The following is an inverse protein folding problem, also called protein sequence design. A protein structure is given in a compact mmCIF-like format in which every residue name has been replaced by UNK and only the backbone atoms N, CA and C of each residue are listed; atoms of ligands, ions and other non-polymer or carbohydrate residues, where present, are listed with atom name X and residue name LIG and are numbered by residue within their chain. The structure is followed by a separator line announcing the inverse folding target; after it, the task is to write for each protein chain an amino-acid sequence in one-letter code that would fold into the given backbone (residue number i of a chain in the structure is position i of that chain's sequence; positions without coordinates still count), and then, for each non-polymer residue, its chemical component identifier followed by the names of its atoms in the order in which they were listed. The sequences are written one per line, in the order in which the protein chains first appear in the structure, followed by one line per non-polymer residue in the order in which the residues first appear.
data_IF_160686038832
#
_entry.id   IF_160686038832
#
_cell.length_a   1.000
_cell.length_b   1.000
_cell.length_c   1.000
_cell.angle_alpha   90.00
_cell.angle_beta   90.00
_cell.angle_gamma   90.00
#
_symmetry.space_group_name_H-M   'P 1'
#
loop_
_entity.id
_entity.type
_entity.pdbx_description
1 polymer ?
#
# COMPACT_ATOMS: atom_id res chain seq x y z
N UNK A 1 -13.88 29.43 1.54
CA UNK A 1 -13.60 28.27 2.14
C UNK A 1 -14.10 26.86 2.33
N UNK A 2 -15.15 27.06 3.09
CA UNK A 2 -16.50 26.00 3.34
C UNK A 2 -16.45 25.37 1.65
N UNK A 3 -16.94 26.11 0.19
CA UNK A 3 -17.26 26.34 -0.73
C UNK A 3 -16.08 24.99 -1.34
N UNK A 4 -15.09 25.95 -1.14
CA UNK A 4 -13.63 25.19 -1.81
C UNK A 4 -13.66 23.48 -1.22
N UNK A 5 -13.49 23.50 -0.06
CA UNK A 5 -13.59 22.33 0.67
C UNK A 5 -14.42 21.12 0.35
N UNK A 6 -15.23 21.82 0.23
CA UNK A 6 -16.70 20.77 -0.66
C UNK A 6 -16.52 20.38 -2.05
N UNK A 7 -16.25 21.11 -2.74
CA UNK A 7 -15.38 21.12 -4.10
C UNK A 7 -14.33 19.79 -4.38
N UNK A 8 -13.60 20.04 -3.63
CA UNK A 8 -12.03 19.10 -2.77
C UNK A 8 -12.71 17.73 -2.64
N UNK A 9 -13.54 17.63 -1.77
CA UNK A 9 -14.02 16.57 -1.43
C UNK A 9 -15.06 15.43 -2.26
N UNK A 10 -15.45 16.56 -2.82
CA UNK A 10 -16.11 15.96 -4.09
C UNK A 10 -15.55 14.82 -5.04
N UNK A 11 -14.22 16.24 -5.59
CA UNK A 11 -13.48 15.59 -7.03
C UNK A 11 -12.66 14.24 -5.89
N UNK A 12 -12.25 14.43 -5.16
CA UNK A 12 -11.58 12.88 -4.47
C UNK A 12 -12.51 11.59 -4.61
N UNK A 13 -13.97 12.29 -3.61
CA UNK A 13 -14.59 10.66 -3.88
C UNK A 13 -15.38 10.61 -5.82
N UNK A 14 -15.40 11.25 -6.48
CA UNK A 14 -15.20 10.68 -8.03
C UNK A 14 -13.83 9.95 -7.98
N UNK A 15 -12.54 10.46 -8.06
CA UNK A 15 -11.34 9.90 -8.32
C UNK A 15 -11.40 8.69 -7.16
N UNK A 16 -11.75 8.55 -5.96
CA UNK A 16 -11.60 7.58 -5.49
C UNK A 16 -12.17 6.28 -6.03
N UNK A 17 -13.75 6.14 -6.31
CA UNK A 17 -14.99 5.65 -7.48
C UNK A 17 -14.26 5.48 -8.42
N UNK A 18 -13.89 5.81 -9.02
CA UNK A 18 -13.10 5.91 -10.98
C UNK A 18 -12.30 5.01 -10.19
N UNK A 19 -11.15 5.09 -9.59
CA UNK A 19 -9.91 3.92 -9.35
C UNK A 19 -10.31 2.85 -8.52
N UNK A 20 -11.26 2.41 -7.60
CA UNK A 20 -11.90 1.05 -7.08
C UNK A 20 -12.52 0.63 -8.45
N UNK A 21 -13.29 1.21 -9.20
CA UNK A 21 -13.84 0.56 -10.69
C UNK A 21 -12.92 0.52 -11.23
N UNK A 22 -11.42 0.93 -11.57
CA UNK A 22 -10.49 0.10 -12.40
C UNK A 22 -10.10 -0.78 -12.07
N UNK A 23 -9.83 -0.65 -10.85
CA UNK A 23 -8.90 -2.15 -9.65
C UNK A 23 -9.73 -2.90 -9.93
N UNK A 24 -11.18 -3.09 -9.37
CA UNK A 24 -12.00 -3.80 -9.76
C UNK A 24 -12.32 -4.51 -10.85
N UNK A 25 -12.20 -3.59 -12.28
CA UNK A 25 -12.11 -4.20 -13.50
C UNK A 25 -11.00 -4.99 -13.50
N UNK A 26 -10.01 -4.79 -13.24
CA UNK A 26 -8.51 -6.19 -13.34
C UNK A 26 -8.54 -6.69 -12.07
N UNK A 27 -9.97 -7.84 -11.87
CA UNK A 27 -10.00 -8.58 -11.07
C UNK A 27 -8.65 -9.52 -10.38
N UNK A 28 -7.88 -10.18 -11.49
CA UNK A 28 -6.90 -10.78 -12.34
C UNK A 28 -5.53 -10.13 -11.45
N UNK A 29 -5.61 -9.03 -11.27
CA UNK A 29 -4.23 -8.04 -11.09
C UNK A 29 -4.08 -8.06 -9.26
N UNK A 30 -5.79 -8.06 -8.99
CA UNK A 30 -5.94 -8.10 -7.64
C UNK A 30 -5.50 -9.18 -7.07
N UNK A 31 -5.78 -10.26 -7.23
CA UNK A 31 -5.94 -11.99 -6.81
C UNK A 31 -4.57 -12.27 -6.87
N UNK A 32 -3.52 -11.55 -7.89
CA UNK A 32 -2.01 -12.05 -7.63
C UNK A 32 -1.42 -11.10 -6.74
N UNK A 33 -2.03 -9.88 -6.40
CA UNK A 33 -1.23 -9.26 -5.88
C UNK A 33 -1.48 -10.01 -4.15
N UNK A 34 -2.50 -10.37 -3.70
CA UNK A 34 -2.46 -10.54 -2.76
C UNK A 34 -1.87 -12.08 -2.49
N UNK A 35 -2.43 -13.24 -3.71
CA UNK A 35 -1.65 -14.21 -3.34
C UNK A 35 -0.25 -14.07 -3.29
N UNK A 36 0.65 -12.87 -4.20
CA UNK A 36 1.99 -12.89 -3.86
C UNK A 36 2.29 -12.49 -1.92
N UNK A 37 1.21 -11.50 -1.65
CA UNK A 37 1.17 -10.79 -0.26
C UNK A 37 1.04 -11.85 0.45
N UNK A 38 0.30 -13.03 0.27
CA UNK A 38 -0.01 -13.90 1.48
C UNK A 38 1.25 -15.04 1.34
N UNK A 39 1.96 -15.73 0.13
CA UNK A 39 2.83 -15.85 0.73
C UNK A 39 4.02 -15.54 1.08
N UNK A 40 4.17 -14.03 1.05
CA UNK A 40 5.39 -13.10 1.46
C UNK A 40 5.18 -13.17 3.42
N UNK A 41 4.21 -13.48 3.83
CA UNK A 41 3.42 -13.36 5.22
C UNK A 41 3.46 -15.43 5.60
N UNK A 42 3.53 -16.24 4.70
CA UNK A 42 3.82 -17.22 4.62
C UNK A 42 5.37 -17.82 5.20
N UNK A 43 6.02 -16.70 4.57
CA UNK A 43 7.82 -17.23 4.27
C UNK A 43 8.29 -16.08 5.17
N UNK A 44 8.10 -14.95 5.63
CA UNK A 44 8.18 -14.73 6.59
C UNK A 44 7.88 -15.12 8.74
N UNK A 45 6.93 -15.85 8.50
CA UNK A 45 6.37 -16.05 9.26
C UNK A 45 7.06 -17.75 9.60
N UNK A 46 7.17 -18.58 8.82
CA UNK A 46 7.73 -19.51 8.72
C UNK A 46 9.51 -19.61 8.56
N UNK A 47 10.30 -18.52 8.47
CA UNK A 47 11.49 -18.25 8.93
C UNK A 47 11.43 -18.38 10.42
N UNK A 48 10.55 -16.92 11.11
CA UNK A 48 10.62 -16.92 12.70
C UNK A 48 10.19 -18.09 13.46
N UNK A 49 9.25 -19.26 12.92
CA UNK A 49 9.01 -19.93 13.32
C UNK A 49 10.01 -21.09 13.15
N UNK A 50 11.00 -21.41 12.27
CA UNK A 50 12.58 -22.34 12.29
C UNK A 50 13.44 -21.75 13.44
N UNK A 51 13.44 -20.17 13.24
CA UNK A 51 14.27 -19.66 14.08
C UNK A 51 14.10 -19.92 16.03
N UNK A 52 12.62 -19.83 16.10
CA UNK A 52 12.04 -20.36 17.46
C UNK A 52 12.43 -22.07 17.88
N UNK A 53 12.62 -22.63 16.87
CA UNK A 53 12.78 -24.11 16.75
C UNK A 53 14.17 -24.36 17.33
N UNK A 54 15.16 -23.58 17.20
CA UNK A 54 16.40 -23.75 17.47
C UNK A 54 16.35 -22.89 18.48
N UNK A 55 15.70 -21.71 18.88
CA UNK A 55 16.25 -20.81 20.15
C UNK A 55 15.40 -20.29 20.91
N UNK A 56 14.85 -20.61 22.54
CA UNK A 56 13.94 -20.51 22.85
C UNK A 56 13.45 -18.89 23.06
N UNK A 57 14.26 -18.54 22.91
CA UNK A 57 14.14 -16.61 22.64
C UNK A 57 14.74 -15.81 22.14
N UNK A 58 14.89 -14.74 21.33
CA UNK A 58 15.33 -13.65 21.14
C UNK A 58 15.81 -12.76 21.26
N UNK A 59 16.95 -12.22 21.82
CA UNK A 59 16.84 -11.15 23.05
C UNK A 59 15.58 -10.54 23.88
N UNK A 60 15.38 -11.55 24.58
CA UNK A 60 14.44 -11.74 25.78
C UNK A 60 12.64 -11.90 24.71
N UNK A 61 12.50 -11.60 23.48
CA UNK A 61 10.87 -12.04 23.37
C UNK A 61 10.71 -13.14 23.02
N UNK A 62 9.54 -13.56 22.89
CA UNK A 62 9.10 -14.88 23.04
C UNK A 62 8.41 -15.38 21.62
N UNK A 63 8.20 -16.59 21.32
CA UNK A 63 7.41 -16.38 19.39
C UNK A 63 6.28 -15.88 19.38
N UNK A 64 5.45 -15.78 20.14
CA UNK A 64 4.20 -15.59 20.50
C UNK A 64 4.19 -13.90 20.02
N UNK A 65 4.96 -13.29 20.58
CA UNK A 65 5.22 -11.71 20.90
C UNK A 65 5.95 -11.46 19.86
N UNK A 66 6.92 -11.76 19.34
CA UNK A 66 6.74 -11.31 17.29
C UNK A 66 6.31 -11.88 16.66
N UNK A 67 5.63 -12.75 16.70
CA UNK A 67 4.36 -12.94 15.81
C UNK A 67 2.87 -12.12 15.90
N UNK A 68 2.96 -11.40 16.78
CA UNK A 68 1.72 -10.29 17.16
C UNK A 68 2.53 -9.20 16.75
N UNK A 69 3.74 -9.24 16.60
CA UNK A 69 4.46 -8.05 15.98
C UNK A 69 4.36 -7.81 14.53
N UNK A 70 4.84 -9.29 14.35
CA UNK A 70 4.99 -9.21 12.47
C UNK A 70 3.50 -8.99 12.08
N UNK A 71 2.65 -9.49 12.82
CA UNK A 71 1.21 -9.33 12.67
C UNK A 71 0.49 -7.06 12.22
N UNK A 72 1.45 -6.94 13.26
CA UNK A 72 0.93 -5.65 13.30
C UNK A 72 2.16 -4.74 11.82
N UNK A 73 3.41 -5.35 11.87
CA UNK A 73 4.08 -4.77 10.90
C UNK A 73 3.22 -5.14 9.43
N UNK A 74 2.68 -6.39 9.22
CA UNK A 74 2.30 -7.07 7.61
C UNK A 74 0.97 -6.13 7.86
N UNK A 75 0.44 -5.63 8.93
CA UNK A 75 -0.86 -5.07 8.82
C UNK A 75 -0.73 -3.38 8.29
N UNK A 76 0.04 -2.87 8.84
CA UNK A 76 0.97 -0.89 8.49
C UNK A 76 1.52 -1.22 7.15
N UNK A 77 2.00 -2.38 6.29
CA UNK A 77 2.65 -2.40 5.56
C UNK A 77 1.53 -2.75 4.35
N UNK A 78 0.71 -3.75 4.34
CA UNK A 78 -0.94 -3.72 3.56
C UNK A 78 -1.40 -2.49 3.43
N UNK A 79 -1.60 -1.77 4.76
CA UNK A 79 -1.84 -0.57 5.00
C UNK A 79 -1.61 1.00 3.57
N UNK A 80 -0.20 0.73 3.84
CA UNK A 80 0.50 1.59 3.11
C UNK A 80 0.48 1.05 1.38
N UNK A 81 0.69 0.23 1.02
CA UNK A 81 0.69 -0.61 -0.27
C UNK A 81 -0.57 -0.26 -0.79
N UNK A 82 -2.09 -0.55 0.30
CA UNK A 82 -3.01 -0.25 -0.52
C UNK A 82 -3.33 1.57 -0.82
N UNK A 83 -2.75 2.41 0.25
CA UNK A 83 -3.14 3.68 -0.09
C UNK A 83 -2.27 4.38 -0.92
N UNK A 84 -0.97 4.20 -0.86
CA UNK A 84 0.28 5.44 -0.76
C UNK A 84 1.62 4.72 -2.03
N UNK A 85 1.50 3.58 -1.77
CA UNK A 85 2.56 3.05 -2.90
C UNK A 85 2.21 3.30 -4.39
N UNK A 86 1.46 2.61 -4.76
CA UNK A 86 0.97 3.10 -6.02
C UNK A 86 1.07 4.48 -6.59
N UNK A 87 0.96 5.43 -5.78
CA UNK A 87 0.73 6.89 -5.89
C UNK A 87 2.45 7.48 -6.03
N UNK A 88 2.96 6.82 -5.24
CA UNK A 88 4.81 6.68 -4.88
C UNK A 88 5.19 6.49 -6.34
N UNK A 89 5.10 5.17 -6.34
CA UNK A 89 5.73 4.93 -7.92
C UNK A 89 5.31 5.47 -9.11
N UNK A 90 4.16 6.24 -9.20
CA UNK A 90 3.53 6.75 -10.51
C UNK A 90 4.52 8.23 -10.18
N UNK A 91 4.64 8.89 -9.05
CA UNK A 91 5.16 9.98 -8.98
C UNK A 91 6.73 10.18 -9.31
N UNK A 92 7.37 8.73 -9.40
CA UNK A 92 8.98 8.25 -9.31
C UNK A 92 8.72 8.33 -10.76
N UNK A 93 7.85 7.88 -11.25
CA UNK A 93 7.91 7.55 -12.83
C UNK A 93 7.46 8.62 -13.92
N UNK A 94 7.16 9.77 -13.38
CA UNK A 94 6.41 11.04 -13.83
C UNK A 94 7.65 11.74 -13.93
N UNK A 95 8.65 11.53 -12.99
CA UNK A 95 9.95 12.64 -12.56
C UNK A 95 10.70 11.91 -13.74
N UNK A 96 11.48 10.46 -13.36
CA UNK A 96 12.25 9.62 -14.50
C UNK A 96 11.54 10.30 -15.74
N UNK A 97 10.84 10.05 -16.02
CA UNK A 97 10.15 10.38 -17.78
C UNK A 97 9.88 11.59 -18.30
N UNK A 98 10.29 13.14 -16.92
CA UNK A 98 10.18 14.60 -17.33
C UNK A 98 8.83 14.59 -17.67
N UNK A 99 7.96 13.99 -17.61
CA UNK A 99 6.48 14.14 -17.69
C UNK A 99 5.48 14.85 -16.90
N UNK A 100 6.80 15.26 -15.66
CA UNK A 100 5.98 15.97 -14.50
C UNK A 100 5.51 17.70 -14.73
N UNK A 101 6.29 18.25 -15.32
CA UNK A 101 5.91 19.50 -15.77
C UNK A 101 4.76 19.78 -16.97
N UNK A 102 4.36 18.68 -17.47
CA UNK A 102 3.04 18.39 -18.40
C UNK A 102 2.24 18.13 -17.37
N UNK A 103 2.43 16.74 -16.69
CA UNK A 103 1.33 16.77 -15.58
C UNK A 103 0.61 17.84 -14.92
N UNK A 104 1.63 19.24 -14.16
CA UNK A 104 1.29 20.18 -13.48
C UNK A 104 0.68 21.24 -14.27
N UNK A 105 0.68 21.40 -15.77
CA UNK A 105 0.13 21.76 -16.68
C UNK A 105 -1.01 21.93 -16.83
N UNK A 106 -1.70 20.79 -16.25
CA UNK A 106 -3.14 20.45 -16.44
C UNK A 106 -4.15 21.56 -15.55
N UNK A 107 -5.49 21.99 -16.43
CA UNK A 107 -6.12 22.96 -16.13
C UNK A 107 -6.68 22.24 -14.05
N UNK A 108 -6.65 20.92 -14.08
CA UNK A 108 -6.65 20.90 -13.12
C UNK A 108 -5.78 20.79 -11.62
N UNK A 109 -6.33 21.17 -10.11
CA UNK A 109 -5.04 21.13 -9.65
C UNK A 109 -4.31 19.50 -9.22
N UNK A 110 -2.73 19.59 -9.96
CA UNK A 110 -2.59 17.89 -9.59
C UNK A 110 -2.14 17.48 -8.36
N UNK A 111 -2.52 18.20 -7.32
CA UNK A 111 -2.36 17.49 -5.71
C UNK A 111 -3.34 17.04 -4.86
N UNK A 112 -4.90 17.34 -5.84
CA UNK A 112 -5.93 16.57 -5.99
C UNK A 112 -6.55 15.54 -7.12
#
# INVERSE_FOLDING_TARGET
MLHTLKKYCEVYRIQIKNNLAREASYRTNFFTIALVDLVWICVEFSLFKVIYANTPSLAGWRQEQVFFFLGVFFTSDALFTLLFQRNFWTFSDLVNRGELDVFLTKPIHPLF
#
